data_IF_986907442511
#
_entry.id   IF_986907442511
#
_cell.length_a   1.000
_cell.length_b   1.000
_cell.length_c   1.000
_cell.angle_alpha   90.00
_cell.angle_beta   90.00
_cell.angle_gamma   90.00
#
_symmetry.space_group_name_H-M   'P 1'
#
loop_
_entity.id
_entity.type
_entity.pdbx_description
1 polymer ?
#
# COMPACT_ATOMS: atom_id res chain seq x y z
N UNK A 1 -38.35 -15.48 -40.77
CA UNK A 1 -37.91 -15.76 -39.37
C UNK A 1 -36.09 -16.22 -39.18
N UNK A 2 -35.22 -15.18 -39.28
CA UNK A 2 -33.82 -15.22 -38.94
C UNK A 2 -33.64 -15.40 -37.62
N UNK A 3 -33.14 -16.95 -37.48
CA UNK A 3 -32.58 -17.33 -35.96
C UNK A 3 -31.25 -16.40 -36.09
N UNK A 4 -30.91 -15.73 -35.08
CA UNK A 4 -29.75 -15.76 -34.30
C UNK A 4 -29.17 -16.65 -33.16
N UNK A 5 -28.37 -17.48 -33.57
CA UNK A 5 -27.73 -18.17 -32.49
C UNK A 5 -26.45 -17.07 -31.97
N UNK A 6 -26.74 -16.18 -30.79
CA UNK A 6 -25.92 -15.63 -29.99
C UNK A 6 -25.01 -16.46 -28.99
N UNK A 7 -23.86 -17.44 -29.75
CA UNK A 7 -22.93 -18.27 -29.25
C UNK A 7 -22.24 -17.38 -28.07
N UNK A 8 -22.65 -17.58 -26.66
CA UNK A 8 -21.79 -17.17 -25.69
C UNK A 8 -20.63 -17.91 -25.65
N UNK A 9 -18.87 -17.53 -25.48
CA UNK A 9 -18.34 -18.41 -25.16
C UNK A 9 -18.02 -18.64 -23.45
N UNK A 10 -18.45 -19.15 -22.35
CA UNK A 10 -18.18 -18.96 -21.65
C UNK A 10 -16.79 -19.18 -21.19
N UNK A 11 -15.78 -19.32 -22.21
CA UNK A 11 -14.02 -18.48 -22.02
C UNK A 11 -13.68 -17.36 -21.91
N UNK A 12 -14.74 -16.43 -22.21
CA UNK A 12 -14.46 -14.60 -22.10
C UNK A 12 -14.07 -14.91 -20.47
N UNK A 13 -12.88 -14.77 -19.89
CA UNK A 13 -12.24 -14.16 -19.08
C UNK A 13 -12.66 -12.75 -18.93
N UNK A 14 -13.25 -11.86 -18.10
CA UNK A 14 -13.36 -10.57 -18.17
C UNK A 14 -12.31 -9.88 -18.11
N UNK A 15 -11.78 -9.60 -19.38
CA UNK A 15 -10.76 -8.39 -19.52
C UNK A 15 -10.43 -7.26 -18.56
N UNK A 16 -10.12 -7.62 -17.68
CA UNK A 16 -10.44 -6.46 -16.00
C UNK A 16 -10.14 -5.18 -16.76
N UNK A 17 -10.43 -4.08 -16.83
CA UNK A 17 -10.82 -3.26 -17.58
C UNK A 17 -10.31 -1.93 -16.39
N UNK A 18 -9.05 -1.69 -16.28
CA UNK A 18 -8.54 -0.46 -15.48
C UNK A 18 -8.10 0.32 -15.78
N UNK A 19 -8.93 1.31 -16.69
CA UNK A 19 -8.63 2.30 -17.41
C UNK A 19 -8.28 3.65 -16.85
N UNK A 20 -9.28 4.13 -15.52
CA UNK A 20 -8.88 4.74 -14.40
C UNK A 20 -8.53 4.50 -13.74
N UNK A 21 -8.10 3.61 -12.98
CA UNK A 21 -6.99 3.33 -12.15
C UNK A 21 -5.53 3.16 -12.57
N UNK A 22 -5.57 2.57 -13.78
CA UNK A 22 -4.08 2.85 -14.26
C UNK A 22 -3.50 4.25 -13.67
N UNK A 23 -4.41 5.11 -14.83
CA UNK A 23 -3.59 6.69 -14.53
C UNK A 23 -3.25 7.49 -13.12
N UNK A 24 -3.40 6.51 -11.90
CA UNK A 24 -2.57 7.11 -10.51
C UNK A 24 -1.18 6.03 -10.59
N UNK A 25 -1.22 5.25 -11.61
CA UNK A 25 0.36 4.22 -11.56
C UNK A 25 0.66 4.70 -12.35
N UNK A 26 2.65 5.40 -12.41
CA UNK A 26 3.11 6.00 -13.07
C UNK A 26 3.30 4.75 -14.37
N UNK A 27 3.15 5.32 -15.78
CA UNK A 27 3.75 4.06 -16.88
C UNK A 27 4.52 3.96 -16.55
N UNK A 28 6.16 3.65 -16.09
CA UNK A 28 7.20 3.13 -15.93
C UNK A 28 6.76 1.48 -15.17
N UNK A 29 5.66 1.68 -14.40
CA UNK A 29 5.60 0.33 -13.77
C UNK A 29 4.41 -0.24 -14.93
N UNK A 30 3.34 0.14 -15.84
CA UNK A 30 2.48 -0.79 -16.19
C UNK A 30 2.94 -2.05 -16.82
N UNK A 31 4.20 -2.12 -17.06
CA UNK A 31 4.58 -3.32 -17.68
C UNK A 31 4.98 -4.32 -16.64
N UNK A 32 5.31 -4.05 -15.16
CA UNK A 32 5.44 -4.55 -14.39
C UNK A 32 4.26 -5.01 -13.30
N UNK A 33 2.90 -4.36 -13.53
CA UNK A 33 1.67 -4.58 -13.09
C UNK A 33 1.19 -6.80 -13.34
N UNK A 34 1.16 -7.14 -11.79
CA UNK A 34 0.73 -8.53 -12.35
C UNK A 34 -1.00 -8.58 -12.00
N UNK A 35 -1.42 -7.67 -10.76
CA UNK A 35 -2.70 -7.30 -10.33
C UNK A 35 -2.85 -5.96 -9.61
N UNK A 36 -4.04 -5.79 -9.84
CA UNK A 36 -4.36 -4.03 -8.85
C UNK A 36 -5.81 -5.19 -8.20
N UNK A 37 -5.57 -4.51 -6.83
CA UNK A 37 -7.37 -4.87 -6.23
C UNK A 37 -7.27 -3.54 -5.41
N UNK A 38 -8.59 -3.12 -6.03
CA UNK A 38 -9.49 -1.88 -5.74
C UNK A 38 -10.55 -2.24 -4.37
N UNK A 39 -10.06 -1.61 -3.11
CA UNK A 39 -10.50 -2.12 -2.16
C UNK A 39 -11.89 -1.51 -1.68
N UNK A 40 -12.91 -1.92 -0.90
CA UNK A 40 -13.93 -1.36 0.01
C UNK A 40 -13.80 0.36 0.40
N UNK A 41 -14.79 0.99 -0.41
CA UNK A 41 -14.64 2.35 -0.11
C UNK A 41 -15.15 2.97 0.96
N UNK A 42 -15.06 2.65 2.23
CA UNK A 42 -15.50 2.80 3.52
C UNK A 42 -14.67 3.56 4.50
N UNK A 43 -13.68 4.67 3.93
CA UNK A 43 -12.64 5.26 4.13
C UNK A 43 -11.51 4.56 5.13
N UNK A 44 -11.49 3.49 5.32
CA UNK A 44 -10.50 2.85 5.62
C UNK A 44 -10.01 1.77 4.17
N UNK A 45 -10.08 2.38 3.24
CA UNK A 45 -9.53 2.19 2.13
C UNK A 45 -7.20 1.59 2.10
N UNK A 46 -6.81 2.73 3.26
CA UNK A 46 -5.20 2.96 3.31
C UNK A 46 -5.13 1.04 3.86
N UNK A 47 -6.22 1.22 4.80
CA UNK A 47 -5.26 0.29 5.85
C UNK A 47 -6.10 -1.16 5.58
N UNK A 48 -7.00 -0.90 4.51
CA UNK A 48 -7.68 -2.40 3.68
C UNK A 48 -6.83 -2.60 2.79
N UNK A 49 -6.23 -1.99 1.84
CA UNK A 49 -4.87 -2.11 0.89
C UNK A 49 -3.72 -2.43 1.15
N UNK A 50 -3.22 -1.94 2.86
CA UNK A 50 -2.00 -2.80 3.42
C UNK A 50 -2.67 -4.30 3.80
N UNK A 51 -3.55 -4.71 4.12
CA UNK A 51 -4.02 -5.90 4.76
C UNK A 51 -3.97 -7.02 3.39
N UNK A 52 -4.72 -6.49 2.39
CA UNK A 52 -4.43 -7.28 0.53
C UNK A 52 -2.93 -7.20 0.77
N UNK A 53 -1.78 -6.40 0.15
CA UNK A 53 -0.83 -6.26 0.17
C UNK A 53 -0.26 -7.46 1.18
N UNK A 54 -0.22 -7.59 2.53
CA UNK A 54 0.58 -8.30 3.10
C UNK A 54 -0.43 -9.63 2.81
N UNK A 55 -1.31 -9.75 2.37
CA UNK A 55 -1.75 -11.61 2.18
C UNK A 55 -3.03 -11.43 3.17
N UNK A 56 -3.51 -11.03 3.77
CA UNK A 56 -4.76 -11.08 4.93
C UNK A 56 -5.66 -10.63 3.47
N UNK A 57 -7.06 -10.93 4.37
CA UNK A 57 -8.73 -10.38 4.03
C UNK A 57 -8.69 -9.07 4.13
N UNK A 58 -9.21 -7.56 2.93
CA UNK A 58 -9.23 -6.37 3.47
C UNK A 58 -10.22 -6.24 4.86
N UNK A 59 -10.89 -7.16 5.19
CA UNK A 59 -11.43 -7.02 6.14
C UNK A 59 -10.97 -6.84 7.39
N UNK A 60 -9.36 -7.46 7.71
CA UNK A 60 -8.75 -7.15 8.61
C UNK A 60 -7.87 -6.03 8.83
N UNK A 61 -8.15 -4.93 8.60
CA UNK A 61 -7.42 -3.56 8.32
C UNK A 61 -7.75 -2.61 9.88
N UNK A 62 -8.75 -3.77 10.86
CA UNK A 62 -9.02 -3.02 12.00
C UNK A 62 -7.50 -3.67 12.54
N UNK A 63 -7.24 -5.04 12.07
CA UNK A 63 -6.09 -5.82 12.75
C UNK A 63 -4.34 -4.96 11.93
N UNK A 64 -4.59 -4.39 10.80
CA UNK A 64 -3.00 -3.41 10.34
C UNK A 64 -3.10 -2.42 11.40
N UNK A 65 -4.48 -1.22 11.49
CA UNK A 65 -4.38 -0.60 12.33
C UNK A 65 -3.81 -0.77 14.03
N UNK A 66 -4.37 -1.75 14.34
CA UNK A 66 -3.83 -2.01 15.88
C UNK A 66 -2.46 -2.59 15.91
N UNK A 67 -1.69 -3.06 14.68
CA UNK A 67 -0.13 -3.29 14.47
C UNK A 67 0.25 -2.29 14.45
N UNK A 68 0.39 -1.62 13.36
CA UNK A 68 0.47 -0.02 13.30
C UNK A 68 0.47 0.79 14.99
N UNK A 69 -0.48 0.71 15.67
CA UNK A 69 -0.29 1.71 16.23
C UNK A 69 0.52 1.39 17.24
N UNK A 70 0.88 -0.08 17.51
CA UNK A 70 2.13 -1.16 18.73
C UNK A 70 2.86 -0.41 18.15
N UNK A 71 3.28 -0.49 17.32
CA UNK A 71 4.85 0.06 16.17
C UNK A 71 4.87 1.45 17.07
N UNK A 72 4.04 2.73 16.28
CA UNK A 72 3.81 3.41 17.00
C UNK A 72 4.23 3.91 18.67
N UNK A 73 3.43 3.07 19.39
CA UNK A 73 3.76 3.17 20.75
C UNK A 73 5.05 2.30 21.03
N UNK A 74 5.57 2.03 20.56
CA UNK A 74 7.20 1.18 20.90
C UNK A 74 8.44 2.58 20.19
N UNK A 75 8.28 3.07 19.58
CA UNK A 75 8.81 4.42 18.93
C UNK A 75 8.01 5.73 18.88
N UNK A 76 7.47 6.17 19.77
CA UNK A 76 6.38 7.36 19.68
C UNK A 76 6.96 9.20 18.89
N UNK A 77 8.40 9.53 19.59
CA UNK A 77 8.73 10.46 18.70
C UNK A 77 9.40 10.10 17.69
N UNK A 78 9.56 9.09 16.44
CA UNK A 78 9.50 8.95 15.62
C UNK A 78 8.35 9.13 14.42
N UNK A 79 7.27 8.51 15.31
CA UNK A 79 5.55 8.36 14.75
C UNK A 79 4.72 9.36 15.21
N UNK A 80 4.92 10.34 15.89
CA UNK A 80 3.56 11.23 16.44
C UNK A 80 3.05 11.80 15.68
N UNK A 81 3.64 12.18 14.17
CA UNK A 81 2.55 13.07 13.25
C UNK A 81 1.54 11.87 12.55
N UNK A 82 1.22 10.95 12.43
CA UNK A 82 0.60 9.85 11.95
C UNK A 82 -0.56 9.00 12.99
N UNK A 83 -0.10 9.73 14.81
CA UNK A 83 -1.08 9.05 15.69
C UNK A 83 -2.87 9.53 15.58
N UNK A 84 -2.73 9.91 15.30
CA UNK A 84 -4.33 10.46 14.86
C UNK A 84 -5.17 9.95 14.03
N UNK A 85 -4.03 8.97 12.86
CA UNK A 85 -4.56 8.15 11.81
C UNK A 85 -4.79 6.99 12.51
N UNK A 86 -3.95 6.09 13.20
CA UNK A 86 -4.22 5.44 14.20
C UNK A 86 -5.39 4.82 15.19
N UNK A 87 -6.05 5.85 15.22
CA UNK A 87 -6.50 5.97 16.70
C UNK A 87 -8.62 6.30 16.13
N UNK A 88 -8.93 5.19 15.32
CA UNK A 88 -10.14 5.15 14.58
C UNK A 88 -10.23 3.41 14.96
N UNK A 89 -11.42 3.10 15.47
CA UNK A 89 -11.53 1.72 15.15
C UNK A 89 -13.03 1.32 14.97
N UNK A 90 -13.52 2.17 13.71
CA UNK A 90 -14.81 1.88 13.65
C UNK A 90 -14.92 2.02 12.20
N UNK A 91 -15.81 1.74 11.12
CA UNK A 91 -16.39 1.91 9.82
C UNK A 91 -17.66 2.67 9.77
N UNK A 92 -17.70 3.46 9.28
CA UNK A 92 -16.81 4.11 8.27
C UNK A 92 -15.96 5.34 8.80
N UNK A 93 -14.77 5.45 8.47
CA UNK A 93 -13.64 6.87 9.22
C UNK A 93 -14.40 8.24 8.18
N UNK A 94 -15.13 8.83 8.66
CA UNK A 94 -15.34 9.88 8.49
C UNK A 94 -14.64 11.04 8.59
N UNK A 95 -13.73 11.39 8.95
CA UNK A 95 -12.56 12.10 9.52
C UNK A 95 -11.27 11.86 9.00
N UNK A 96 -10.86 13.02 8.15
CA UNK A 96 -9.41 12.87 7.03
C UNK A 96 -8.15 12.35 8.40
N UNK A 97 -8.31 13.32 9.53
CA UNK A 97 -7.44 13.01 10.26
C UNK A 97 -6.90 11.54 10.43
N UNK A 98 -8.16 10.62 10.39
CA UNK A 98 -8.29 9.29 10.85
C UNK A 98 -7.55 8.46 9.37
N UNK A 99 -7.88 8.90 8.30
CA UNK A 99 -7.00 8.20 7.57
C UNK A 99 -5.60 8.27 6.54
N UNK A 100 -4.98 7.02 6.15
CA UNK A 100 -3.61 6.93 5.75
C UNK A 100 -2.84 7.63 5.34
N UNK A 101 -1.92 8.52 5.93
CA UNK A 101 -0.88 9.50 5.23
C UNK A 101 0.21 9.16 5.26
N UNK A 102 0.41 8.88 3.58
CA UNK A 102 1.66 8.57 2.75
C UNK A 102 3.01 9.75 3.06
N UNK A 103 3.49 9.15 3.06
CA UNK A 103 4.91 8.23 3.18
C UNK A 103 5.27 8.00 4.40
N UNK A 104 4.48 8.76 5.29
CA UNK A 104 5.33 9.31 6.97
C UNK A 104 4.66 7.23 7.59
N UNK A 105 3.59 6.94 7.29
CA UNK A 105 3.16 5.69 7.70
C UNK A 105 3.53 4.44 6.74
N UNK A 106 3.94 5.02 5.64
CA UNK A 106 5.27 4.00 5.09
C UNK A 106 6.27 3.18 5.57
N UNK A 107 6.87 4.40 6.30
CA UNK A 107 8.14 3.48 7.13
C UNK A 107 7.71 3.22 8.23
N UNK A 108 6.36 3.34 9.13
CA UNK A 108 6.05 2.62 10.33
C UNK A 108 5.52 0.88 9.88
N UNK A 109 4.68 1.00 8.62
CA UNK A 109 4.38 -0.20 8.29
C UNK A 109 5.96 -1.04 7.76
N UNK A 110 6.92 -0.21 6.88
CA UNK A 110 8.20 -1.19 6.77
C UNK A 110 8.87 -1.86 8.01
N UNK A 111 8.79 -1.08 8.67
CA UNK A 111 9.42 -0.97 10.05
C UNK A 111 8.24 -2.39 10.72
N UNK A 112 6.65 -2.53 11.19
CA UNK A 112 6.13 -3.44 11.50
C UNK A 112 6.24 -4.43 11.35
N UNK A 113 5.83 -4.70 9.13
CA UNK A 113 5.83 -5.87 9.30
C UNK A 113 7.24 -6.28 8.03
N UNK A 114 8.05 -5.79 8.06
CA UNK A 114 9.61 -5.82 7.72
C UNK A 114 9.30 -5.84 6.38
N UNK A 115 8.87 -4.81 5.91
CA UNK A 115 8.67 -5.05 4.31
C UNK A 115 9.07 -3.77 3.38
N UNK A 116 9.33 -3.49 2.44
CA UNK A 116 9.78 -2.42 1.55
C UNK A 116 7.84 -2.00 0.79
N UNK A 117 7.67 -1.27 1.55
CA UNK A 117 6.79 -0.38 0.90
C UNK A 117 7.19 1.01 -0.31
N UNK A 118 6.28 0.32 -1.43
CA UNK A 118 6.31 1.19 -2.71
C UNK A 118 5.20 2.02 -2.14
N UNK A 119 5.04 3.39 -2.47
CA UNK A 119 3.86 4.36 -2.75
C UNK A 119 3.84 5.17 -4.20
N UNK A 120 2.94 4.61 -4.93
CA UNK A 120 3.00 5.09 -5.87
C UNK A 120 1.60 6.05 -6.04
N UNK A 121 1.62 7.74 -6.78
CA UNK A 121 0.52 8.39 -7.14
C UNK A 121 0.95 9.09 -8.44
N UNK A 122 0.27 9.26 -9.06
CA UNK A 122 0.33 10.71 -10.05
C UNK A 122 1.65 11.66 -9.66
N UNK A 123 1.74 12.28 -8.65
CA UNK A 123 2.42 13.39 -7.85
C UNK A 123 3.73 13.10 -7.61
N UNK A 124 3.77 12.01 -6.83
CA UNK A 124 5.06 11.82 -6.14
C UNK A 124 4.82 10.06 -6.28
N UNK A 125 6.36 9.07 -6.09
CA UNK A 125 6.41 8.03 -6.12
C UNK A 125 7.86 7.99 -5.14
N UNK A 126 7.71 7.06 -4.38
CA UNK A 126 8.49 7.00 -2.75
C UNK A 126 8.69 5.19 -2.26
N UNK A 127 9.95 4.92 -1.93
CA UNK A 127 9.83 4.29 -1.74
C UNK A 127 10.40 3.84 0.06
N UNK A 128 9.59 3.04 1.18
CA UNK A 128 10.33 3.33 2.58
C UNK A 128 10.64 2.13 2.45
N UNK A 129 12.07 2.13 3.62
CA UNK A 129 12.46 0.80 3.80
C UNK A 129 12.27 1.04 5.54
N UNK A 130 12.10 -0.14 6.58
CA UNK A 130 12.32 -0.32 7.46
C UNK A 130 13.60 0.91 8.06
N UNK A 131 13.26 1.58 9.12
CA UNK A 131 14.49 2.50 10.29
C UNK A 131 15.31 1.98 10.81
N UNK A 132 14.76 0.86 11.37
CA UNK A 132 15.60 0.54 12.88
C UNK A 132 16.28 -0.72 12.71
N UNK A 133 15.14 -1.65 11.74
CA UNK A 133 15.29 -3.19 11.97
C UNK A 133 16.08 -3.35 10.28
N UNK A 134 17.19 -4.02 10.42
CA UNK A 134 17.80 -4.51 9.27
C UNK A 134 17.51 -5.57 8.40
N UNK A 135 18.28 -5.60 7.40
CA UNK A 135 17.46 -6.75 6.64
C UNK A 135 17.65 -8.30 6.70
N UNK A 136 18.20 -8.33 7.73
CA UNK A 136 18.96 -9.90 8.20
C UNK A 136 17.68 -10.06 8.90
N UNK A 137 16.96 -9.32 9.34
CA UNK A 137 16.07 -9.34 10.74
C UNK A 137 14.42 -9.47 9.76
N UNK A 138 14.49 -9.68 8.37
CA UNK A 138 13.01 -9.83 7.65
C UNK A 138 13.82 -10.41 6.61
N UNK A 139 13.85 -11.72 6.43
CA UNK A 139 13.70 -12.42 4.96
C UNK A 139 12.80 -13.10 4.92
N UNK A 140 12.56 -13.99 4.00
CA UNK A 140 12.49 -13.27 2.32
C UNK A 140 12.12 -11.61 2.41
N UNK A 141 13.22 -10.84 2.00
CA UNK A 141 12.74 -9.20 1.31
C UNK A 141 11.52 -9.29 1.05
N UNK A 142 10.08 -8.85 1.29
CA UNK A 142 9.13 -8.87 0.38
C UNK A 142 8.40 -7.09 0.44
N UNK A 143 8.41 -6.78 -0.94
CA UNK A 143 7.84 -5.78 -1.01
C UNK A 143 6.42 -5.46 -1.29
N UNK A 144 5.71 -4.46 -1.04
CA UNK A 144 4.13 -3.75 -0.94
C UNK A 144 4.41 -2.65 -1.49
N UNK A 145 2.84 -2.82 -2.93
CA UNK A 145 2.38 -1.24 -3.50
C UNK A 145 1.62 -1.01 -3.15
N UNK A 146 1.70 -0.12 -2.46
CA UNK A 146 -0.23 0.99 -2.63
C UNK A 146 -0.43 1.80 -3.49
N UNK A 147 -1.37 2.00 -4.37
CA UNK A 147 -1.32 3.45 -5.50
C UNK A 147 -2.55 4.25 -4.81
N UNK A 148 -1.88 5.39 -4.09
CA UNK A 148 -2.66 6.87 -4.40
C UNK A 148 -3.58 7.38 -5.32
N UNK A 149 -5.08 6.98 -5.30
CA UNK A 149 -5.57 7.26 -6.89
C UNK A 149 -6.73 8.85 -6.55
N UNK A 150 -6.47 9.79 -7.25
CA UNK A 150 -7.24 11.28 -7.29
C UNK A 150 -6.89 12.08 -5.36
N UNK A 151 -5.91 11.70 -4.91
CA UNK A 151 -5.03 11.95 -3.48
C UNK A 151 -6.10 11.81 -2.92
N UNK A 152 -7.33 10.62 -2.66
CA UNK A 152 -7.81 10.45 -1.50
C UNK A 152 -7.91 8.44 -1.33
N UNK A 153 -8.29 8.15 -2.45
CA UNK A 153 -8.35 6.50 -2.79
C UNK A 153 -7.08 5.61 -2.83
N UNK A 154 -6.58 4.79 -2.02
CA UNK A 154 -5.61 3.65 -1.93
C UNK A 154 -5.98 2.38 -2.34
N UNK A 155 -5.44 1.91 -3.58
CA UNK A 155 -5.44 0.62 -3.77
C UNK A 155 -3.83 -0.27 -3.68
N UNK A 156 -4.49 -1.84 -4.07
CA UNK A 156 -3.00 -2.68 -4.04
C UNK A 156 -2.95 -2.75 -5.20
N UNK A 157 -1.23 -3.03 -5.64
CA UNK A 157 -0.73 -3.12 -6.64
C UNK A 157 0.32 -4.15 -6.51
N UNK A 158 0.47 -5.19 -7.17
CA UNK A 158 0.67 -5.85 -7.24
C UNK A 158 1.99 -6.20 -8.57
N UNK A 159 3.34 -6.27 -8.41
CA UNK A 159 4.26 -5.94 -9.36
C UNK A 159 5.02 -7.38 -8.95
N UNK A 160 5.79 -7.35 -10.54
CA UNK A 160 6.55 -8.43 -10.98
C UNK A 160 7.51 -8.25 -11.62
N UNK A 161 8.84 -9.34 -11.63
CA UNK A 161 9.50 -8.82 -12.83
C UNK A 161 10.67 -7.97 -11.97
N UNK A 162 11.46 -7.30 -12.58
CA UNK A 162 12.82 -5.99 -12.05
C UNK A 162 12.27 -5.04 -12.91
N UNK A 163 11.76 -4.38 -11.87
CA UNK A 163 11.42 -3.19 -11.85
C UNK A 163 12.56 -2.21 -11.52
N UNK A 164 12.33 -0.80 -11.55
CA UNK A 164 13.18 -0.01 -10.44
C UNK A 164 12.55 0.50 -9.87
N UNK A 165 12.77 0.45 -8.52
CA UNK A 165 12.40 0.82 -7.10
C UNK A 165 12.88 2.38 -7.40
N UNK A 166 11.21 3.39 -6.84
CA UNK A 166 11.75 4.96 -6.98
C UNK A 166 12.69 5.30 -5.70
N UNK A 167 13.53 6.38 -5.60
CA UNK A 167 13.89 6.58 -4.46
C UNK A 167 13.29 6.41 -3.39
N UNK A 168 14.01 6.58 -1.64
CA UNK A 168 13.65 6.72 -0.79
C UNK A 168 13.90 8.15 -0.56
N UNK A 169 12.64 8.91 0.78
CA UNK A 169 12.93 10.53 1.05
C UNK A 169 14.22 10.66 1.81
N UNK A 170 14.45 11.98 1.74
CA UNK A 170 15.38 12.34 2.83
C UNK A 170 15.36 12.19 4.07
N UNK A 171 13.71 11.59 4.82
CA UNK A 171 13.63 11.77 5.77
C UNK A 171 14.33 10.16 6.25
N UNK A 172 14.57 9.12 5.50
CA UNK A 172 14.96 7.64 5.90
C UNK A 172 16.43 8.08 5.85
N UNK A 173 16.85 8.42 5.30
CA UNK A 173 18.28 9.17 5.07
C UNK A 173 18.83 9.96 6.68
N UNK A 174 18.03 10.61 7.04
CA UNK A 174 18.32 11.27 8.32
C UNK A 174 17.56 10.64 9.65
N UNK A 175 17.05 9.21 9.56
CA UNK A 175 16.66 8.87 10.71
C UNK A 175 16.96 7.28 10.58
N UNK A 176 17.33 6.64 9.72
CA UNK A 176 17.84 5.31 9.70
C UNK A 176 18.13 4.85 10.72
N UNK A 177 18.31 3.84 11.19
CA UNK A 177 19.66 3.15 12.63
C UNK A 177 20.73 2.75 11.70
N UNK A 178 22.29 2.17 12.20
CA UNK A 178 22.80 1.72 11.77
C UNK A 178 22.83 0.13 11.12
N UNK A 179 21.95 -0.17 11.59
CA UNK A 179 21.40 -1.90 11.63
C UNK A 179 20.59 -1.71 10.31
N UNK A 180 19.51 -0.81 9.97
CA UNK A 180 18.59 -0.59 8.94
C UNK A 180 20.06 -0.46 7.54
N UNK A 181 20.84 0.70 7.65
CA UNK A 181 21.88 0.63 7.10
C UNK A 181 22.90 -0.79 6.04
N UNK A 182 22.68 -1.64 7.33
CA UNK A 182 23.58 -2.92 7.13
C UNK A 182 23.44 -3.52 5.48
#
# INVERSE_FOLDING_TARGET
MHSFSCGINLNDEPQRHYPFQMNAIPDIFHDYIDDIHDVEGDENYGFRAIAVCLGYNEDQWLYIRKQLLEELESQYYAYQRVYQSLRWFQSPTPFQEHWLHMPLSGYLIANKFGVIVHCLSHEQNTTCFPLWRGPEEFQPHRAITLALVNGIHYMSVFLKGNYTMSPTTGYWNAHKSASASA
#
